data_IF_457400550759
#
_entry.id   IF_457400550759
#
_cell.length_a   1.000
_cell.length_b   1.000
_cell.length_c   1.000
_cell.angle_alpha   90.00
_cell.angle_beta   90.00
_cell.angle_gamma   90.00
#
_symmetry.space_group_name_H-M   'P 1'
#
loop_
_entity.id
_entity.type
_entity.pdbx_description
1 polymer ?
#
# COMPACT_ATOMS: atom_id res chain seq x y z
N UNK A 1 -7.99 38.56 -5.97
CA UNK A 1 -6.37 37.83 -5.91
C UNK A 1 -5.95 36.77 -6.72
N UNK A 2 -5.07 37.07 -7.22
CA UNK A 2 -4.45 36.06 -8.59
C UNK A 2 -3.39 35.27 -8.14
N UNK A 3 -3.75 34.23 -6.96
CA UNK A 3 -2.98 33.18 -6.18
C UNK A 3 -3.29 32.33 -7.18
N UNK A 4 -2.38 31.92 -8.33
CA UNK A 4 -2.36 30.87 -9.61
C UNK A 4 -1.58 29.23 -8.98
N UNK A 5 -1.33 29.44 -8.30
CA UNK A 5 -0.39 28.50 -7.31
C UNK A 5 -0.35 28.26 -5.60
N UNK A 6 -0.99 27.51 -5.16
CA UNK A 6 -0.77 27.07 -3.92
C UNK A 6 -0.83 25.90 -3.34
N UNK A 7 0.07 25.67 -1.96
CA UNK A 7 0.23 24.35 -1.59
C UNK A 7 0.52 24.52 -0.02
N UNK A 8 0.51 23.84 0.79
CA UNK A 8 0.72 23.47 1.77
C UNK A 8 1.74 23.21 1.86
N UNK A 9 2.90 23.38 2.69
CA UNK A 9 3.84 23.56 2.59
C UNK A 9 4.61 21.79 4.05
N UNK A 10 3.62 22.06 5.08
CA UNK A 10 3.75 21.21 5.98
C UNK A 10 2.60 19.82 6.09
N UNK A 11 2.00 19.66 4.79
CA UNK A 11 1.14 18.96 5.02
C UNK A 11 1.17 17.21 5.33
N UNK A 12 2.57 17.01 4.60
CA UNK A 12 2.84 15.54 4.33
C UNK A 12 3.63 15.15 6.12
N UNK A 13 4.12 16.66 6.97
CA UNK A 13 4.62 16.28 8.36
C UNK A 13 3.48 16.03 9.13
N UNK A 14 2.27 17.10 9.37
CA UNK A 14 1.40 16.81 9.94
C UNK A 14 0.48 15.76 9.86
N UNK A 15 -0.26 15.23 8.71
CA UNK A 15 -1.00 14.25 8.02
C UNK A 15 0.11 12.81 8.62
N UNK A 16 1.42 12.77 8.27
CA UNK A 16 2.05 11.85 9.38
C UNK A 16 2.24 10.85 10.60
N UNK A 17 2.36 12.34 10.78
CA UNK A 17 2.38 12.34 12.50
C UNK A 17 1.55 11.96 13.65
N UNK A 18 0.16 12.47 13.10
CA UNK A 18 -1.33 12.54 13.13
C UNK A 18 -1.93 11.11 12.66
N UNK A 19 -1.56 10.51 12.15
CA UNK A 19 -2.14 8.76 11.49
C UNK A 19 -0.80 8.07 12.50
N UNK A 20 0.21 8.28 12.43
CA UNK A 20 1.31 7.88 13.32
C UNK A 20 0.61 7.61 14.71
N UNK A 21 0.71 8.57 15.50
CA UNK A 21 0.42 8.52 16.98
C UNK A 21 -1.40 7.96 17.01
N UNK A 22 -2.38 8.44 16.23
CA UNK A 22 -3.81 7.93 16.37
C UNK A 22 -4.05 6.13 16.02
N UNK A 23 -3.30 6.14 15.07
CA UNK A 23 -2.96 4.22 15.28
C UNK A 23 -2.49 3.84 15.84
N UNK A 24 -1.12 4.13 16.54
CA UNK A 24 -0.24 3.55 17.66
C UNK A 24 -1.15 3.49 19.39
N UNK A 25 -1.73 4.78 19.36
CA UNK A 25 -2.74 4.92 20.61
C UNK A 25 -3.95 3.83 20.40
N UNK A 26 -4.64 3.73 19.15
CA UNK A 26 -5.53 2.68 18.89
C UNK A 26 -5.13 1.07 18.98
N UNK A 27 -3.91 0.89 18.60
CA UNK A 27 -3.36 -0.61 18.09
C UNK A 27 -3.17 -0.92 19.91
N UNK A 28 -2.25 0.09 20.33
CA UNK A 28 -2.29 -0.24 21.85
C UNK A 28 -3.40 -0.83 22.57
N UNK A 29 -4.86 -0.25 22.26
CA UNK A 29 -6.02 -0.57 22.71
C UNK A 29 -6.92 -1.55 22.33
N UNK A 30 -6.65 -1.64 21.04
CA UNK A 30 -7.92 -2.75 20.02
C UNK A 30 -7.16 -3.59 19.36
N UNK A 31 -5.55 -3.76 19.04
CA UNK A 31 -5.24 -4.52 18.09
C UNK A 31 -5.14 -4.42 16.79
N UNK A 32 -4.90 -5.56 15.93
CA UNK A 32 -5.22 -5.75 14.85
C UNK A 32 -6.62 -4.93 14.43
N UNK A 33 -7.46 -5.35 14.73
CA UNK A 33 -8.80 -4.25 14.13
C UNK A 33 -8.78 -2.84 14.39
N UNK A 34 -8.15 -2.00 15.39
CA UNK A 34 -7.42 -0.64 14.79
C UNK A 34 -6.34 -0.51 13.32
N UNK A 35 -6.11 -1.97 13.12
CA UNK A 35 -5.35 -1.72 11.63
C UNK A 35 -6.51 -1.84 10.51
N UNK A 36 -7.54 -2.64 10.63
CA UNK A 36 -8.56 -2.82 9.80
C UNK A 36 -9.11 -1.83 9.65
N UNK A 37 -9.60 -1.22 10.83
CA UNK A 37 -10.39 -0.09 10.63
C UNK A 37 -10.21 1.19 10.28
N UNK A 38 -9.11 1.57 11.07
CA UNK A 38 -8.20 3.02 10.42
C UNK A 38 -7.15 2.75 9.46
N UNK A 39 -7.04 1.54 8.18
CA UNK A 39 -6.22 1.87 7.42
C UNK A 39 -6.65 0.96 6.52
N UNK A 40 -7.20 -0.44 6.39
CA UNK A 40 -6.88 -1.31 5.14
C UNK A 40 -8.26 -1.18 4.92
N UNK A 41 -9.50 -0.75 5.62
CA UNK A 41 -10.94 -0.63 5.13
C UNK A 41 -11.07 0.56 4.27
N UNK A 42 -10.64 1.70 5.00
CA UNK A 42 -10.65 2.71 4.38
C UNK A 42 -9.82 3.07 3.32
N UNK A 43 -8.53 1.79 2.88
CA UNK A 43 -8.24 1.71 1.84
C UNK A 43 -8.41 1.30 0.46
N UNK A 44 -9.43 -0.02 0.81
CA UNK A 44 -10.73 -0.28 0.31
C UNK A 44 -11.28 -0.11 -0.19
N UNK A 45 -12.31 0.68 0.23
CA UNK A 45 -12.99 1.65 -0.03
C UNK A 45 -12.98 3.08 -0.74
N UNK A 46 -11.63 3.65 -0.43
CA UNK A 46 -11.58 4.37 -1.52
C UNK A 46 -10.81 4.11 -2.66
N UNK A 47 -10.49 3.13 -2.64
CA UNK A 47 -9.30 2.29 -4.05
C UNK A 47 -8.14 2.72 -4.20
N UNK A 48 -7.18 3.09 -2.74
CA UNK A 48 -6.18 3.89 -2.44
C UNK A 48 -5.47 2.19 -3.18
N UNK A 49 -4.46 2.38 -4.31
CA UNK A 49 -3.90 1.85 -4.96
C UNK A 49 -2.96 0.84 -4.59
N UNK A 50 -1.84 1.43 -2.88
CA UNK A 50 -0.77 0.99 -2.17
C UNK A 50 -1.69 -0.36 -1.29
N UNK A 51 -2.86 -0.15 -1.26
CA UNK A 51 -3.82 -2.13 -0.77
C UNK A 51 -2.76 -2.63 -1.50
N UNK A 52 -2.78 -3.35 -2.91
CA UNK A 52 -1.88 -3.67 -3.30
C UNK A 52 -0.38 -3.06 -3.98
N UNK A 53 -0.07 -3.86 -2.51
CA UNK A 53 1.36 -2.53 -2.31
C UNK A 53 2.44 -3.63 -2.71
N UNK A 54 2.10 -4.56 -3.25
CA UNK A 54 3.22 -5.68 -4.08
C UNK A 54 3.13 -5.31 -5.58
N UNK A 55 2.41 -5.12 -5.86
CA UNK A 55 1.94 -4.46 -7.44
C UNK A 55 2.41 -2.82 -7.40
N UNK A 56 2.10 -2.18 -6.82
CA UNK A 56 2.22 -0.64 -6.41
C UNK A 56 3.38 -0.60 -6.74
N UNK A 57 4.34 -1.63 -5.88
CA UNK A 57 5.61 -0.96 -5.35
C UNK A 57 6.54 -1.98 -6.80
N UNK A 58 5.98 -2.28 -7.94
CA UNK A 58 6.61 -2.75 -9.25
C UNK A 58 7.14 -4.25 -8.76
N UNK A 59 6.42 -4.87 -8.00
CA UNK A 59 6.67 -6.69 -7.70
C UNK A 59 6.63 -7.28 -9.20
N UNK A 60 5.45 -7.12 -9.77
CA UNK A 60 5.08 -7.50 -11.13
C UNK A 60 6.29 -6.99 -12.15
N UNK A 61 6.67 -5.73 -12.21
CA UNK A 61 7.40 -5.06 -13.21
C UNK A 61 9.17 -6.16 -13.17
N UNK A 62 9.81 -5.95 -11.70
CA UNK A 62 10.93 -6.45 -11.92
C UNK A 62 10.71 -8.11 -11.90
N UNK A 63 9.72 -9.05 -11.49
CA UNK A 63 9.64 -9.96 -12.08
C UNK A 63 9.53 -11.00 -13.66
N UNK A 64 8.65 -9.29 -14.30
CA UNK A 64 9.20 -9.67 -15.56
C UNK A 64 10.43 -9.36 -16.20
N UNK A 65 10.83 -8.72 -15.57
CA UNK A 65 12.64 -8.57 -16.08
C UNK A 65 13.79 -9.56 -15.57
N UNK A 66 12.94 -10.70 -14.41
CA UNK A 66 13.81 -11.93 -14.24
C UNK A 66 13.32 -12.69 -15.18
N UNK A 67 11.78 -13.09 -15.96
CA UNK A 67 11.45 -14.19 -16.71
C UNK A 67 11.92 -13.92 -17.60
N UNK A 68 12.70 -12.62 -18.30
CA UNK A 68 13.08 -11.73 -19.64
C UNK A 68 14.21 -12.25 -19.83
N UNK A 69 14.85 -12.32 -18.55
CA UNK A 69 16.76 -12.45 -18.39
C UNK A 69 16.87 -14.13 -18.61
N UNK A 70 15.99 -14.98 -17.33
CA UNK A 70 15.51 -16.13 -17.17
C UNK A 70 15.24 -17.21 -18.37
N UNK A 71 14.97 -16.86 -19.68
CA UNK A 71 13.92 -17.94 -20.49
C UNK A 71 12.73 -18.11 -20.53
N UNK A 72 12.22 -17.76 -19.21
CA UNK A 72 11.30 -17.78 -18.60
C UNK A 72 10.80 -19.12 -17.59
N UNK A 73 12.22 -19.47 -17.07
CA UNK A 73 12.17 -20.20 -15.90
C UNK A 73 12.82 -19.65 -14.43
N UNK A 74 11.62 -18.97 -13.69
CA UNK A 74 12.16 -18.10 -12.60
C UNK A 74 11.37 -19.39 -11.30
N UNK A 75 12.16 -19.36 -10.64
CA UNK A 75 11.67 -20.45 -9.70
C UNK A 75 11.78 -19.20 -7.98
N UNK A 76 11.94 -18.21 -8.30
CA UNK A 76 11.80 -16.97 -7.35
C UNK A 76 11.23 -15.68 -7.28
N UNK A 77 10.24 -15.89 -8.49
CA UNK A 77 9.00 -14.55 -8.74
C UNK A 77 8.73 -14.14 -7.31
N UNK A 78 8.74 -12.78 -7.23
CA UNK A 78 7.75 -12.26 -6.07
C UNK A 78 6.07 -12.51 -5.98
N UNK A 79 5.66 -12.39 -6.91
CA UNK A 79 4.20 -12.65 -7.40
C UNK A 79 3.74 -14.12 -7.45
N UNK A 80 4.53 -14.86 -6.89
CA UNK A 80 4.12 -16.43 -7.63
C UNK A 80 3.05 -16.76 -6.61
N UNK A 81 3.03 -18.15 -6.48
CA UNK A 81 1.73 -18.98 -6.19
C UNK A 81 1.62 -18.43 -4.22
N UNK A 82 0.84 -18.26 -3.82
CA UNK A 82 0.51 -18.06 -2.53
C UNK A 82 0.99 -16.34 -1.76
N UNK A 83 0.79 -15.50 -2.73
CA UNK A 83 1.40 -13.98 -2.27
C UNK A 83 -0.17 -13.50 -1.69
N UNK A 84 0.16 -12.67 -0.86
CA UNK A 84 -0.93 -12.06 0.14
C UNK A 84 -1.87 -11.57 -0.67
N UNK A 85 -1.57 -11.01 -2.15
CA UNK A 85 -2.47 -10.34 -3.12
C UNK A 85 -3.77 -11.21 -3.42
N UNK A 86 -3.47 -12.39 -3.60
CA UNK A 86 -4.35 -13.24 -3.73
C UNK A 86 -5.81 -13.21 -2.80
N UNK A 87 -5.61 -12.25 -2.12
CA UNK A 87 -6.42 -11.96 -0.57
C UNK A 87 -7.49 -10.42 -1.19
N UNK A 88 -6.67 -10.05 -2.23
CA UNK A 88 -7.68 -8.58 -2.30
C UNK A 88 -8.16 -8.87 -3.74
N UNK A 89 -8.25 -9.70 -4.19
CA UNK A 89 -9.27 -10.61 -5.50
C UNK A 89 -10.59 -10.12 -5.41
N UNK A 90 -11.33 -9.29 -6.41
CA UNK A 90 -12.32 -9.19 -6.63
C UNK A 90 -13.66 -10.67 -6.16
N UNK A 91 -14.14 -10.99 -5.79
CA UNK A 91 -14.91 -12.29 -5.94
C UNK A 91 -16.13 -11.82 -6.67
#
# INVERSE_FOLDING_TARGET
>A
MGYCWQFITLAGLHSTALISNSFASAYAQRGMRAYGEIVQEPEMEQGVEVVTHQKWSGANYADELLKMVSGGVSSTSAMGKGVTEDQFAKK
#
